data_IF_655989627187
#
_entry.id   IF_655989627187
#
_cell.length_a   1.000
_cell.length_b   1.000
_cell.length_c   1.000
_cell.angle_alpha   90.00
_cell.angle_beta   90.00
_cell.angle_gamma   90.00
#
_symmetry.space_group_name_H-M   'P 1'
#
loop_
_entity.id
_entity.type
_entity.pdbx_description
1 polymer ?
#
# COMPACT_ATOMS: atom_id res chain seq x y z
N UNK A 1 -5.40 -17.36 15.06
CA UNK A 1 -4.64 -18.40 13.86
C UNK A 1 -3.67 -18.98 14.71
N UNK A 2 -2.87 -20.03 14.99
CA UNK A 2 -1.76 -20.38 14.68
C UNK A 2 -1.02 -20.51 13.78
N UNK A 3 0.63 -20.15 13.95
CA UNK A 3 1.90 -20.47 12.64
C UNK A 3 2.08 -21.66 12.23
N UNK A 4 2.29 -21.72 10.46
CA UNK A 4 1.88 -23.00 10.41
C UNK A 4 3.52 -23.53 10.46
N UNK A 5 5.02 -22.43 10.57
CA UNK A 5 5.72 -23.05 10.61
C UNK A 5 6.17 -22.40 11.86
N UNK A 6 6.69 -22.85 13.24
CA UNK A 6 7.70 -21.91 14.13
C UNK A 6 9.06 -22.21 14.17
N UNK A 7 9.76 -21.59 14.85
CA UNK A 7 10.69 -20.94 14.58
C UNK A 7 11.77 -20.11 13.17
N UNK A 8 11.44 -20.11 12.63
CA UNK A 8 12.39 -19.81 10.98
C UNK A 8 12.25 -18.51 11.56
N UNK A 9 13.74 -18.31 11.56
CA UNK A 9 14.19 -16.91 11.14
C UNK A 9 15.10 -16.65 9.45
N UNK A 10 14.19 -15.29 9.24
CA UNK A 10 14.85 -14.99 7.90
C UNK A 10 15.31 -13.83 7.91
N UNK A 11 16.12 -13.11 6.70
CA UNK A 11 16.82 -11.82 6.90
C UNK A 11 17.54 -11.66 5.39
N UNK A 12 17.50 -10.63 5.32
CA UNK A 12 17.83 -9.63 3.77
C UNK A 12 18.47 -8.27 3.84
N UNK A 13 19.57 -8.02 2.89
CA UNK A 13 20.34 -7.20 3.26
C UNK A 13 20.21 -6.11 2.91
N UNK A 14 18.71 -5.90 1.89
CA UNK A 14 18.61 -4.45 1.05
C UNK A 14 17.69 -3.69 2.05
N UNK A 15 18.09 -2.70 2.34
CA UNK A 15 17.57 -1.90 3.22
C UNK A 15 15.98 -1.07 2.62
N UNK A 16 15.10 -1.97 2.40
CA UNK A 16 13.74 -1.76 1.94
C UNK A 16 13.36 -0.92 2.65
N UNK A 17 12.02 0.03 1.94
CA UNK A 17 11.39 1.10 2.91
C UNK A 17 10.34 1.08 1.57
N UNK A 18 9.04 1.05 1.91
CA UNK A 18 7.88 1.71 1.54
C UNK A 18 7.77 2.98 1.49
N UNK A 19 7.46 3.23 -0.47
CA UNK A 19 7.37 4.49 -0.48
C UNK A 19 6.40 5.74 -0.01
N UNK A 20 4.97 4.94 0.02
CA UNK A 20 3.78 5.18 0.73
C UNK A 20 3.30 5.18 1.88
N UNK A 21 4.72 4.29 2.93
CA UNK A 21 4.15 3.79 4.13
C UNK A 21 3.45 2.91 4.38
N UNK A 22 2.45 3.08 5.02
CA UNK A 22 1.39 1.51 5.64
C UNK A 22 0.26 3.05 5.67
N UNK A 23 -0.67 2.89 4.35
CA UNK A 23 -1.74 3.89 4.33
C UNK A 23 -3.02 3.05 5.14
N UNK A 24 -4.07 3.53 5.44
CA UNK A 24 -4.92 2.88 6.18
C UNK A 24 -5.52 1.45 4.90
N UNK A 25 -5.53 1.93 4.11
CA UNK A 25 -6.19 0.85 2.98
C UNK A 25 -5.81 1.41 1.45
N UNK A 26 -5.09 0.25 1.14
CA UNK A 26 -4.80 0.24 -0.37
C UNK A 26 -6.01 -0.88 -1.28
N UNK A 27 -6.87 -2.17 -0.63
CA UNK A 27 -7.88 -2.86 -1.30
C UNK A 27 -8.96 -1.97 -0.33
N UNK A 28 -10.22 -2.06 -0.29
CA UNK A 28 -11.45 -1.32 -0.04
C UNK A 28 -12.71 -2.02 -0.24
N UNK A 29 -13.35 -3.06 -0.39
CA UNK A 29 -14.25 -4.01 -0.67
C UNK A 29 -15.27 -4.17 0.76
N UNK A 30 -16.67 -4.35 0.17
CA UNK A 30 -17.50 -4.10 1.41
C UNK A 30 -17.43 -5.52 2.09
N UNK A 31 -17.16 -5.61 3.59
CA UNK A 31 -16.51 -6.31 4.45
C UNK A 31 -15.30 -6.89 4.49
N UNK A 32 -14.23 -5.89 3.81
CA UNK A 32 -12.56 -6.04 4.01
C UNK A 32 -12.08 -4.61 3.57
N UNK A 33 -11.22 -3.89 3.92
CA UNK A 33 -10.43 -3.10 3.90
C UNK A 33 -9.16 -3.17 4.51
N UNK A 34 -8.29 -2.90 4.00
CA UNK A 34 -6.75 -3.37 4.62
C UNK A 34 -5.63 -2.73 3.79
N UNK A 35 -4.33 -2.22 3.97
CA UNK A 35 -3.19 -2.05 3.47
C UNK A 35 -2.28 -3.21 2.78
N UNK A 36 -2.67 -3.64 1.63
CA UNK A 36 -1.72 -4.76 0.66
C UNK A 36 -0.90 -4.83 -0.12
N UNK A 37 -1.14 -3.41 -0.83
CA UNK A 37 -0.44 -2.73 -1.74
C UNK A 37 1.65 -1.83 -1.34
N UNK A 38 2.34 -2.29 -1.73
CA UNK A 38 3.48 -1.30 -1.50
C UNK A 38 4.27 -1.49 -2.67
N UNK A 39 5.29 -0.05 -3.03
CA UNK A 39 6.00 0.36 -3.70
C UNK A 39 7.33 0.14 -2.70
N UNK A 40 7.90 -0.58 -2.71
CA UNK A 40 9.13 -0.96 -1.92
C UNK A 40 10.36 -0.42 -2.78
N UNK A 41 10.98 0.39 -2.27
CA UNK A 41 12.63 0.74 -3.10
C UNK A 41 13.75 0.80 -2.10
N UNK A 42 15.04 0.88 -2.36
CA UNK A 42 16.14 0.44 -1.84
C UNK A 42 16.44 2.09 -1.05
N UNK A 43 15.97 2.53 0.02
CA UNK A 43 16.38 3.81 0.98
C UNK A 43 17.68 4.05 0.93
N UNK A 44 18.98 2.98 0.67
CA UNK A 44 20.28 3.38 0.34
C UNK A 44 20.42 4.28 -0.88
N UNK A 45 19.81 4.25 -1.89
CA UNK A 45 19.89 4.82 -3.57
C UNK A 45 18.72 5.57 -3.77
N UNK A 46 17.59 5.27 -3.40
CA UNK A 46 16.21 6.30 -3.76
C UNK A 46 15.89 7.27 -2.65
N UNK A 47 15.27 8.45 -2.88
CA UNK A 47 14.48 9.53 -2.06
C UNK A 47 13.31 9.79 -1.99
N UNK A 48 12.03 9.58 -1.43
CA UNK A 48 10.73 9.99 -1.90
C UNK A 48 10.99 11.24 -1.98
N UNK A 49 10.24 11.53 -3.27
CA UNK A 49 10.23 13.07 -3.24
C UNK A 49 8.94 13.57 -2.99
N UNK A 50 7.71 12.69 -3.09
CA UNK A 50 6.59 13.21 -2.63
C UNK A 50 5.72 12.07 -3.26
N UNK A 51 4.39 11.69 -2.40
CA UNK A 51 3.70 10.76 -2.39
C UNK A 51 2.26 11.45 -2.94
N UNK A 52 1.39 10.80 -3.93
CA UNK A 52 0.12 11.15 -4.09
C UNK A 52 -0.55 10.82 -3.32
N UNK A 53 -1.44 12.06 -2.71
CA UNK A 53 -2.95 11.67 -1.44
C UNK A 53 -3.69 10.51 -1.82
N UNK A 54 -3.79 9.59 -0.81
CA UNK A 54 -5.02 8.79 -1.26
C UNK A 54 -6.41 9.34 -1.36
N UNK A 55 -7.14 9.03 -1.83
CA UNK A 55 -8.95 9.30 -1.83
C UNK A 55 -8.89 9.05 -0.10
N UNK A 56 -10.01 9.72 0.50
CA UNK A 56 -10.81 10.19 1.73
C UNK A 56 -11.42 8.36 1.66
N UNK A 57 -11.63 8.02 2.85
CA UNK A 57 -12.45 7.32 3.17
C UNK A 57 -14.50 7.48 2.90
N UNK A 58 -14.55 8.89 2.99
CA UNK A 58 -16.29 9.87 2.39
C UNK A 58 -15.59 8.59 0.77
N UNK A 59 -14.65 9.22 -0.17
CA UNK A 59 -15.27 9.18 -1.74
C UNK A 59 -15.06 7.72 -1.63
N UNK A 60 -14.15 6.45 -0.93
CA UNK A 60 -14.74 5.34 -1.05
C UNK A 60 -15.59 4.49 -0.35
N UNK A 61 -16.71 5.46 0.16
CA UNK A 61 -17.73 4.81 0.60
C UNK A 61 -18.60 5.60 -0.14
N UNK A 62 -18.30 6.03 -1.24
CA UNK A 62 -20.12 6.72 -2.09
C UNK A 62 -20.52 5.79 -2.55
N UNK A 63 -19.90 5.24 -3.44
CA UNK A 63 -20.87 3.52 -3.73
C UNK A 63 -20.81 2.28 -2.85
N UNK A 64 -20.59 2.29 -1.97
CA UNK A 64 -19.94 1.34 -0.42
C UNK A 64 -19.07 0.64 -0.25
N UNK A 65 -18.06 0.47 -1.85
CA UNK A 65 -17.31 0.14 -1.55
C UNK A 65 -16.40 -0.04 -3.13
N UNK A 66 -15.43 0.02 -3.15
CA UNK A 66 -14.43 -0.54 -4.64
C UNK A 66 -14.91 -1.89 -4.82
N UNK A 67 -15.04 -2.41 -6.46
CA UNK A 67 -14.76 -1.15 -7.10
C UNK A 67 -16.31 -0.57 -7.80
N UNK A 68 -16.19 0.76 -8.45
CA UNK A 68 -17.14 1.62 -8.37
C UNK A 68 -17.51 2.31 -9.46
N UNK A 69 -18.45 2.99 -10.38
CA UNK A 69 -18.60 3.63 -11.34
C UNK A 69 -17.70 4.94 -11.35
N UNK A 70 -16.50 5.40 -10.51
CA UNK A 70 -15.41 6.27 -10.43
C UNK A 70 -14.22 5.48 -10.35
N UNK A 71 -14.16 4.51 -9.89
CA UNK A 71 -12.98 3.59 -9.61
C UNK A 71 -12.76 2.33 -10.11
N UNK A 72 -12.06 2.25 -11.59
CA UNK A 72 -12.22 0.89 -11.73
C UNK A 72 -11.84 -0.57 -11.01
N UNK A 73 -11.24 -0.51 -10.14
CA UNK A 73 -10.29 -1.87 -9.11
C UNK A 73 -11.35 -1.71 -8.00
N UNK A 74 -11.07 -2.72 -6.97
CA UNK A 74 -10.92 -2.84 -5.87
C UNK A 74 -9.94 -2.49 -5.15
N UNK A 75 -9.00 -1.98 -5.53
CA UNK A 75 -7.44 -1.87 -5.16
C UNK A 75 -7.63 0.15 -5.79
N UNK A 76 -6.78 0.49 -4.50
CA UNK A 76 -6.37 2.04 -4.78
C UNK A 76 -5.11 2.09 -5.15
N UNK A 77 -4.34 2.90 -6.35
CA UNK A 77 -3.11 3.02 -6.80
C UNK A 77 -2.49 3.89 -6.09
N UNK A 78 -1.13 3.19 -5.67
CA UNK A 78 -0.23 3.29 -5.19
C UNK A 78 0.74 4.17 -5.46
N UNK A 79 0.95 6.16 -5.08
CA UNK A 79 2.03 6.27 -6.57
C UNK A 79 2.74 7.35 -5.51
N UNK A 80 3.86 7.19 -6.10
CA UNK A 80 5.15 7.99 -5.65
C UNK A 80 6.34 8.60 -6.61
N UNK A 81 6.88 9.93 -6.76
CA UNK A 81 7.93 10.10 -7.24
C UNK A 81 9.06 9.86 -6.53
N UNK A 82 10.10 8.92 -7.47
CA UNK A 82 11.35 8.27 -6.48
C UNK A 82 12.52 9.46 -7.35
N UNK A 83 13.23 9.53 -7.11
CA UNK A 83 14.84 10.63 -7.32
C UNK A 83 16.09 9.88 -7.12
N UNK A 84 16.99 9.50 -7.33
CA UNK A 84 18.01 9.09 -7.48
C UNK A 84 18.85 9.72 -6.26
N UNK A 85 19.28 9.52 -5.09
CA UNK A 85 20.17 10.05 -3.78
C UNK A 85 21.40 10.44 -5.29
#
# INVERSE_FOLDING_TARGET
ATEAVQGLSLSQNIPLDSACGTPQYTNFTDGFADCLDYIFYEKSKLIVQQVIPFPSVEELKVHTALPSIVFPSDHIAVISDLKYK
#
